data_IF_904514678851
#
_entry.id   IF_904514678851
#
_cell.length_a   1.000
_cell.length_b   1.000
_cell.length_c   1.000
_cell.angle_alpha   90.00
_cell.angle_beta   90.00
_cell.angle_gamma   90.00
#
_symmetry.space_group_name_H-M   'P 1'
#
loop_
_entity.id
_entity.type
_entity.pdbx_description
1 polymer ?
#
# COMPACT_ATOMS: atom_id res chain seq x y z
N UNK A 1 -4.71 -10.49 -12.03
CA UNK A 1 -5.16 -9.62 -13.05
C UNK A 1 -4.37 -8.03 -12.95
N UNK A 2 -4.08 -7.15 -13.65
CA UNK A 2 -3.29 -6.28 -13.80
C UNK A 2 -3.98 -5.57 -14.94
N UNK A 3 -4.29 -4.05 -14.80
CA UNK A 3 -4.84 -3.54 -15.30
C UNK A 3 -6.51 -3.33 -14.81
N UNK A 4 -7.09 -3.88 -14.41
CA UNK A 4 -8.94 -3.90 -13.66
C UNK A 4 -8.57 -2.72 -12.80
N UNK A 5 -9.80 -1.45 -13.32
CA UNK A 5 -10.22 -0.37 -12.78
C UNK A 5 -12.35 -0.32 -13.09
N UNK A 6 -12.39 -1.64 -12.06
CA UNK A 6 -13.72 -2.21 -11.65
C UNK A 6 -13.96 -2.96 -10.28
N UNK A 7 -14.44 -3.17 -9.70
CA UNK A 7 -15.10 -3.48 -8.23
C UNK A 7 -15.00 -5.34 -8.75
N UNK A 8 -15.07 -5.65 -9.93
CA UNK A 8 -14.62 -7.22 -10.40
C UNK A 8 -13.06 -7.24 -10.19
N UNK A 9 -11.91 -6.87 -10.40
CA UNK A 9 -10.41 -6.95 -10.85
C UNK A 9 -9.57 -5.30 -10.62
N UNK A 10 -9.67 -5.44 -9.18
CA UNK A 10 -9.01 -4.25 -8.85
C UNK A 10 -7.45 -3.77 -9.25
N UNK A 11 -6.63 -5.19 -9.30
CA UNK A 11 -5.32 -5.00 -8.93
C UNK A 11 -4.59 -3.73 -8.03
N UNK A 12 -3.24 -4.06 -7.82
CA UNK A 12 -3.16 -2.77 -6.53
C UNK A 12 -2.98 -2.20 -6.17
N UNK A 13 -3.07 -1.53 -7.22
CA UNK A 13 -3.15 0.45 -7.00
C UNK A 13 -4.62 0.48 -7.69
N UNK A 14 -5.38 0.08 -8.44
CA UNK A 14 -6.39 0.06 -8.61
C UNK A 14 -7.45 -0.05 -7.33
N UNK A 15 -6.98 -0.89 -6.67
CA UNK A 15 -7.74 -0.82 -5.46
C UNK A 15 -7.50 0.17 -4.50
N UNK A 16 -6.33 0.86 -3.87
CA UNK A 16 -5.70 1.90 -3.49
C UNK A 16 -6.93 2.80 -4.24
N UNK A 17 -6.48 3.50 -5.66
CA UNK A 17 -7.45 4.17 -6.04
C UNK A 17 -9.03 4.41 -6.10
N UNK A 18 -9.35 3.30 -6.19
CA UNK A 18 -11.12 3.19 -5.58
C UNK A 18 -11.25 3.81 -4.60
N UNK A 19 -10.85 3.70 -3.28
CA UNK A 19 -10.13 3.72 -2.14
C UNK A 19 -10.38 5.63 -1.71
N UNK A 20 -9.45 5.90 -2.09
CA UNK A 20 -9.41 7.31 -2.35
C UNK A 20 -10.08 8.03 -2.75
N UNK A 21 -10.97 7.59 -3.84
CA UNK A 21 -11.35 8.23 -4.94
C UNK A 21 -13.06 8.76 -4.19
N UNK A 22 -13.32 7.31 -3.82
CA UNK A 22 -14.13 7.01 -2.27
C UNK A 22 -14.58 8.34 -1.10
N UNK A 23 -13.04 8.93 -0.90
CA UNK A 23 -12.96 9.87 -0.07
C UNK A 23 -12.60 11.01 -0.48
N UNK A 24 -13.10 11.56 -2.58
CA UNK A 24 -13.27 12.77 -2.93
C UNK A 24 -11.56 12.90 -3.66
N UNK A 25 -10.45 11.61 -2.95
CA UNK A 25 -8.80 12.02 -3.53
C UNK A 25 -8.86 11.11 -4.54
N UNK A 26 -8.32 11.78 -5.65
CA UNK A 26 -7.39 11.80 -7.02
C UNK A 26 -6.35 11.18 -7.24
N UNK A 27 -5.71 9.67 -7.33
CA UNK A 27 -4.90 9.19 -7.22
C UNK A 27 -4.46 8.66 -8.74
N UNK A 28 -3.31 8.40 -8.97
CA UNK A 28 -2.89 8.22 -10.40
C UNK A 28 -3.16 6.84 -10.59
N UNK A 29 -3.31 6.06 -11.46
CA UNK A 29 -3.39 4.41 -11.99
C UNK A 29 -2.43 3.82 -11.42
N UNK A 30 -1.37 3.77 -11.55
CA UNK A 30 0.15 3.06 -11.42
C UNK A 30 0.39 3.25 -10.18
N UNK A 31 0.69 2.23 -9.45
CA UNK A 31 1.54 2.47 -8.25
C UNK A 31 2.78 2.85 -7.97
N UNK A 32 3.71 3.41 -9.38
CA UNK A 32 4.86 3.87 -9.18
C UNK A 32 4.68 5.44 -8.83
N UNK A 33 3.34 5.98 -10.21
CA UNK A 33 2.82 7.58 -10.11
C UNK A 33 2.53 7.90 -8.52
N UNK A 34 1.62 6.94 -7.74
CA UNK A 34 1.19 6.64 -6.59
C UNK A 34 2.38 6.82 -5.60
N UNK A 35 3.14 6.46 -5.63
CA UNK A 35 4.30 6.80 -5.18
C UNK A 35 5.36 7.90 -5.11
N UNK A 36 4.99 8.82 -5.67
CA UNK A 36 5.47 10.36 -6.37
C UNK A 36 4.43 11.31 -5.64
N UNK A 37 3.35 11.18 -4.64
CA UNK A 37 2.21 11.74 -4.35
C UNK A 37 2.26 11.70 -2.69
N UNK A 38 2.07 12.69 -2.34
CA UNK A 38 1.95 13.04 -0.85
C UNK A 38 3.24 13.05 -0.26
N UNK A 39 3.84 13.21 0.99
CA UNK A 39 4.91 13.29 1.93
C UNK A 39 5.22 12.29 2.31
N UNK A 40 6.65 11.53 2.35
CA UNK A 40 7.75 10.69 2.29
C UNK A 40 7.52 10.40 3.80
N UNK A 41 6.90 9.19 4.41
CA UNK A 41 7.18 8.55 6.17
C UNK A 41 8.41 8.05 5.64
N UNK A 42 9.44 8.07 7.30
CA UNK A 42 10.39 7.20 6.95
C UNK A 42 9.47 6.65 9.02
N UNK A 43 9.35 5.35 8.18
CA UNK A 43 8.78 4.65 9.70
C UNK A 43 9.59 4.27 10.98
N UNK A 44 9.06 4.73 12.13
CA UNK A 44 9.41 4.27 13.29
C UNK A 44 9.87 2.87 13.31
N UNK A 45 11.21 2.37 14.04
CA UNK A 45 10.99 0.52 14.20
C UNK A 45 9.68 -0.38 15.01
N UNK A 46 8.97 0.75 14.82
CA UNK A 46 8.09 0.08 15.76
C UNK A 46 6.84 0.04 14.87
N UNK A 47 7.00 1.10 13.89
CA UNK A 47 5.79 1.66 12.86
C UNK A 47 4.85 2.46 13.28
N UNK A 48 5.23 3.11 14.79
CA UNK A 48 4.12 3.49 15.75
C UNK A 48 3.59 5.35 15.03
N UNK A 49 4.66 5.99 14.20
CA UNK A 49 4.48 7.38 13.65
C UNK A 49 3.56 6.71 12.27
N UNK A 50 3.22 5.72 11.59
CA UNK A 50 2.88 5.12 11.01
C UNK A 50 1.45 5.25 10.82
N UNK A 51 0.46 5.82 10.11
CA UNK A 51 -1.46 6.28 10.58
C UNK A 51 -1.49 4.93 9.26
N UNK A 52 -3.40 5.18 9.55
CA UNK A 52 -4.33 4.34 9.35
C UNK A 52 -4.49 5.41 7.66
N UNK A 53 -4.37 4.78 6.13
CA UNK A 53 -4.59 5.28 5.29
C UNK A 53 -3.18 5.85 4.08
N UNK A 54 -2.17 5.71 5.31
CA UNK A 54 -0.56 5.84 4.63
C UNK A 54 -0.25 4.91 3.43
N UNK A 55 0.20 5.15 2.55
CA UNK A 55 0.40 3.95 1.38
C UNK A 55 1.91 3.69 1.44
N UNK A 56 1.81 2.14 1.39
CA UNK A 56 3.03 1.25 1.28
C UNK A 56 3.13 0.80 0.07
N UNK A 57 4.69 1.01 -0.85
CA UNK A 57 4.80 0.69 -1.58
C UNK A 57 5.95 -0.76 -1.05
N UNK A 58 6.04 -1.57 -2.51
CA UNK A 58 6.84 -2.46 -2.63
C UNK A 58 7.31 -2.78 -3.95
N UNK A 59 8.38 -3.24 -4.04
CA UNK A 59 9.27 -3.95 -5.33
C UNK A 59 10.46 -4.46 -5.21
N UNK A 60 10.89 -4.63 -6.48
CA UNK A 60 12.34 -5.51 -6.90
C UNK A 60 13.50 -4.12 -7.07
N UNK A 61 14.42 -4.43 -6.97
CA UNK A 61 15.23 -3.26 -7.64
C UNK A 61 14.85 -2.03 -7.09
N UNK A 62 14.85 -1.26 -8.51
CA UNK A 62 14.88 -0.19 -7.72
C UNK A 62 12.91 0.70 -8.43
N UNK A 63 12.58 -0.46 -8.76
CA UNK A 63 11.36 -0.43 -9.52
C UNK A 63 9.81 -0.57 -8.40
N UNK A 64 9.21 0.41 -8.26
CA UNK A 64 7.82 -0.30 -7.48
C UNK A 64 6.83 -0.99 -8.42
N UNK A 65 6.04 -1.94 -7.91
CA UNK A 65 5.56 -2.78 -8.74
C UNK A 65 4.35 -3.17 -7.84
N UNK A 66 4.32 -3.08 -6.50
CA UNK A 66 2.53 -2.75 -5.80
C UNK A 66 2.84 -2.03 -4.80
N UNK A 67 1.27 -1.46 -4.43
CA UNK A 67 0.94 -0.90 -3.28
C UNK A 67 0.18 -1.42 -2.74
N UNK A 68 -0.23 -0.93 -1.33
CA UNK A 68 -0.70 -1.44 -0.01
C UNK A 68 -1.24 -0.26 0.97
N UNK A 69 -2.45 -0.30 1.69
CA UNK A 69 -3.06 0.46 2.81
C UNK A 69 -2.37 0.40 3.92
N UNK A 70 -2.05 1.40 4.41
CA UNK A 70 -1.83 0.95 6.09
C UNK A 70 -3.16 0.97 7.10
N UNK A 71 -3.33 0.59 7.84
CA UNK A 71 -4.14 0.13 8.71
C UNK A 71 -3.67 0.77 10.16
N UNK A 72 -2.04 1.37 10.39
CA UNK A 72 -2.01 1.71 11.42
C UNK A 72 -0.72 0.68 11.73
N UNK A 73 0.50 0.94 12.59
CA UNK A 73 1.71 0.37 12.58
C UNK A 73 1.87 -1.19 11.86
N UNK A 74 1.93 -2.47 12.29
CA UNK A 74 2.54 -3.09 11.23
C UNK A 74 1.76 -3.56 9.94
N UNK A 75 -0.24 -3.17 10.07
CA UNK A 75 -0.91 -4.12 9.08
C UNK A 75 -1.40 -3.45 8.27
N UNK A 76 -1.44 -3.97 7.02
CA UNK A 76 -2.13 -3.41 5.74
C UNK A 76 -3.25 -4.25 4.97
N UNK A 77 -3.83 -3.29 4.33
CA UNK A 77 -4.52 -4.31 3.25
C UNK A 77 -4.03 -3.68 2.27
N UNK A 78 -3.97 -5.07 1.01
CA UNK A 78 -3.86 -4.89 -0.42
C UNK A 78 -4.69 -5.47 -0.92
N UNK A 79 -4.86 -5.45 -2.03
CA UNK A 79 -5.32 -6.54 -3.41
C UNK A 79 -3.77 -6.93 -4.18
N UNK A 80 -3.71 -8.69 -3.59
CA UNK A 80 -2.69 -9.17 -4.41
C UNK A 80 -3.38 -10.69 -4.50
N UNK A 81 -3.88 -10.87 -6.14
CA UNK A 81 -4.84 -12.06 -6.18
C UNK A 81 -6.46 -11.51 -5.83
N UNK A 82 -6.37 -11.57 -4.46
CA UNK A 82 -7.55 -11.10 -3.96
C UNK A 82 -7.17 -10.31 -2.72
N UNK A 83 -7.82 -9.06 -2.26
CA UNK A 83 -8.05 -8.52 -1.53
C UNK A 83 -7.78 -9.23 0.18
N UNK A 84 -6.57 -8.90 0.79
CA UNK A 84 -6.31 -9.71 2.15
C UNK A 84 -5.55 -8.46 2.96
N UNK A 85 -5.30 -9.27 4.63
CA UNK A 85 -4.62 -8.76 4.97
C UNK A 85 -3.20 -8.86 4.99
N UNK A 86 -2.19 -7.92 5.37
CA UNK A 86 -0.87 -8.83 5.87
C UNK A 86 -0.08 -7.78 6.67
N UNK A 87 0.94 -8.08 7.52
CA UNK A 87 1.42 -7.73 8.61
C UNK A 87 2.87 -7.58 8.35
N UNK A 88 3.83 -6.94 8.86
CA UNK A 88 5.12 -6.97 9.17
C UNK A 88 5.63 -7.96 10.31
N UNK A 89 4.78 -7.62 10.96
CA UNK A 89 5.19 -8.26 12.47
C UNK A 89 5.03 -9.78 12.39
N UNK A 90 6.18 -10.13 12.90
CA UNK A 90 6.72 -11.97 12.45
C UNK A 90 6.13 -12.91 13.48
N UNK A 91 4.75 -12.23 14.63
CA UNK A 91 4.55 -12.84 15.61
C UNK A 91 2.92 -12.97 15.11
N UNK A 92 2.45 -11.99 14.00
CA UNK A 92 0.98 -12.15 13.39
C UNK A 92 0.61 -12.99 12.06
N UNK A 93 -0.90 -13.96 12.99
CA UNK A 93 -1.10 -14.60 11.72
C UNK A 93 -0.93 -14.53 10.06
N UNK A 94 -1.13 -12.74 9.91
CA UNK A 94 -0.92 -12.55 9.16
C UNK A 94 0.49 -12.07 8.43
N UNK A 95 1.26 -12.33 9.17
CA UNK A 95 2.65 -11.90 8.68
C UNK A 95 3.02 -12.27 7.25
N UNK A 96 4.09 -11.45 6.98
CA UNK A 96 4.10 -11.63 5.22
C UNK A 96 5.50 -10.90 4.97
N UNK A 97 6.32 -11.92 5.07
CA UNK A 97 8.13 -11.96 4.86
C UNK A 97 8.39 -11.46 3.50
N UNK A 98 7.44 -11.69 2.62
CA UNK A 98 7.82 -11.06 1.08
C UNK A 98 7.61 -9.65 0.89
N UNK A 99 6.51 -9.43 1.93
CA UNK A 99 6.20 -7.83 1.68
C UNK A 99 6.86 -7.23 2.48
N UNK A 100 7.47 -7.77 3.49
CA UNK A 100 8.36 -7.05 4.13
C UNK A 100 9.99 -6.84 3.96
N UNK A 101 10.71 -8.16 2.86
CA UNK A 101 11.67 -8.01 2.49
C UNK A 101 11.33 -6.81 0.71
N UNK A 102 10.11 -6.91 0.25
CA UNK A 102 10.60 -6.78 -0.55
C UNK A 102 9.72 -4.73 -0.32
N UNK A 103 9.33 -4.66 0.68
CA UNK A 103 8.99 -2.88 0.96
C UNK A 103 9.98 -1.85 1.05
N UNK A 104 9.26 -0.21 0.32
CA UNK A 104 10.48 0.33 -0.25
C UNK A 104 10.19 1.48 0.23
N UNK A 105 8.64 2.08 0.75
CA UNK A 105 8.87 3.37 1.34
C UNK A 105 7.43 3.76 1.61
N UNK A 106 6.89 4.47 2.36
CA UNK A 106 5.64 5.12 2.33
C UNK A 106 5.44 6.10 2.19
N UNK A 107 3.82 6.65 1.89
CA UNK A 107 3.95 8.21 1.59
C UNK A 107 2.46 8.28 2.08
N UNK A 108 2.43 9.39 2.81
CA UNK A 108 1.20 10.06 3.56
C UNK A 108 0.76 11.19 2.19
N UNK A 109 -1.00 10.81 2.10
CA UNK A 109 -1.48 11.68 0.58
C UNK A 109 -2.03 12.93 1.86
N UNK A 110 -1.51 13.98 1.74
CA UNK A 110 -2.17 15.55 2.64
C UNK A 110 -3.72 15.46 1.58
N UNK A 111 -4.58 15.78 2.69
CA UNK A 111 -5.64 16.63 1.89
C UNK A 111 -5.94 17.91 1.24
#
# INVERSE_FOLDING_TARGET
MWGGNSAKGCDCSGFVQTVYKANGIQLPRDARQQALKGKQIIPADDFSNVEPGDLLFFGTGNRITHVGLSLGGYRFIHQDSEVRLSSFDEHDPDFSAYRKRTFKRIQRILK
#
